data_IF_735741592933
#
_entry.id   IF_735741592933
#
_cell.length_a   1.000
_cell.length_b   1.000
_cell.length_c   1.000
_cell.angle_alpha   90.00
_cell.angle_beta   90.00
_cell.angle_gamma   90.00
#
_symmetry.space_group_name_H-M   'P 1'
#
loop_
_entity.id
_entity.type
_entity.pdbx_description
1 polymer ?
#
# COMPACT_ATOMS: atom_id res chain seq x y z
N UNK A 1 8.03 33.40 -12.24
CA UNK A 1 8.67 32.48 -12.78
C UNK A 1 9.07 31.42 -11.27
N UNK A 2 7.81 31.12 -10.53
CA UNK A 2 8.16 30.08 -9.33
C UNK A 2 8.81 29.45 -9.52
N UNK A 3 9.98 28.72 -9.59
CA UNK A 3 10.79 27.30 -9.74
C UNK A 3 9.77 26.41 -8.23
N UNK A 4 8.96 26.21 -8.65
CA UNK A 4 8.14 24.97 -8.27
C UNK A 4 9.13 23.60 -9.35
N UNK A 5 10.23 22.97 -8.69
CA UNK A 5 10.43 22.01 -9.36
C UNK A 5 9.76 20.81 -9.77
N UNK A 6 8.98 20.36 -11.15
CA UNK A 6 7.60 19.18 -10.40
C UNK A 6 8.16 18.04 -9.13
N UNK A 7 7.40 18.35 -8.35
CA UNK A 7 7.93 17.41 -6.82
C UNK A 7 7.82 16.07 -7.78
N UNK A 8 6.77 15.80 -8.67
CA UNK A 8 6.69 14.95 -9.23
C UNK A 8 7.71 14.01 -10.29
N UNK A 9 8.26 14.92 -10.55
CA UNK A 9 9.72 14.85 -11.57
C UNK A 9 11.09 14.82 -10.65
N UNK A 10 10.52 15.49 -9.54
CA UNK A 10 11.80 14.96 -8.55
C UNK A 10 12.07 13.55 -8.21
N UNK A 11 10.78 13.07 -7.86
CA UNK A 11 10.17 11.82 -6.89
C UNK A 11 10.22 10.95 -7.92
N UNK A 12 9.90 11.06 -9.06
CA UNK A 12 10.34 9.93 -10.53
C UNK A 12 11.70 9.72 -11.00
N UNK A 13 12.93 10.68 -10.64
CA UNK A 13 14.00 10.60 -10.62
C UNK A 13 14.40 9.99 -9.80
N UNK A 14 14.22 10.42 -8.61
CA UNK A 14 15.13 9.66 -7.06
C UNK A 14 14.41 8.18 -7.61
N UNK A 15 13.21 7.48 -7.41
CA UNK A 15 12.47 6.25 -7.72
C UNK A 15 13.69 6.04 -9.08
N UNK A 16 13.96 6.07 -10.37
CA UNK A 16 14.83 5.63 -11.18
C UNK A 16 16.35 5.34 -10.88
N UNK A 17 16.75 5.65 -9.30
CA UNK A 17 17.97 5.44 -9.05
C UNK A 17 18.33 4.19 -8.81
N UNK A 18 19.45 3.74 -9.32
CA UNK A 18 19.83 2.37 -9.20
C UNK A 18 19.73 1.80 -7.90
N UNK A 19 19.68 0.70 -7.33
CA UNK A 19 19.01 0.53 -5.91
C UNK A 19 17.46 0.35 -5.39
N UNK A 20 16.66 1.16 -5.70
CA UNK A 20 15.05 1.59 -5.60
C UNK A 20 14.58 0.15 -6.46
N UNK A 21 14.90 -0.79 -7.06
CA UNK A 21 14.34 -2.08 -7.66
C UNK A 21 14.82 -3.13 -6.53
N UNK A 22 16.10 -3.10 -5.23
CA UNK A 22 16.57 -3.84 -4.44
C UNK A 22 15.11 -4.65 -3.75
N UNK A 23 15.06 -5.77 -3.39
CA UNK A 23 13.63 -6.67 -2.36
C UNK A 23 14.83 -6.34 -0.87
N UNK A 24 14.30 -5.79 -0.13
CA UNK A 24 14.31 -5.24 1.11
C UNK A 24 13.68 -6.46 2.47
N UNK A 25 14.76 -7.48 2.99
CA UNK A 25 13.81 -7.94 3.90
C UNK A 25 12.66 -7.01 5.12
N UNK A 26 11.71 -6.97 5.21
CA UNK A 26 10.93 -6.15 6.30
C UNK A 26 10.72 -7.08 7.52
N UNK A 27 11.65 -6.93 8.53
CA UNK A 27 10.93 -8.11 10.23
C UNK A 27 9.83 -7.25 10.64
N UNK A 28 8.68 -7.58 10.58
CA UNK A 28 7.48 -6.73 11.22
C UNK A 28 6.91 -7.83 12.32
N UNK A 29 6.99 -6.87 13.66
CA UNK A 29 6.96 -7.55 14.95
C UNK A 29 5.65 -6.82 15.60
N UNK A 30 4.36 -6.99 15.23
CA UNK A 30 3.02 -5.94 15.68
C UNK A 30 2.09 -6.80 15.80
N UNK A 31 1.18 -5.93 16.92
CA UNK A 31 -0.22 -6.83 17.28
C UNK A 31 -0.94 -7.11 15.89
N UNK A 32 -1.86 -8.00 16.28
CA UNK A 32 -3.14 -9.42 15.40
C UNK A 32 -3.85 -7.71 15.20
N UNK A 33 -4.08 -6.83 16.23
CA UNK A 33 -4.87 -5.53 15.68
C UNK A 33 -4.18 -4.47 14.48
N UNK A 34 -3.19 -4.58 14.80
CA UNK A 34 -1.88 -3.05 14.45
C UNK A 34 -2.59 -4.00 12.75
N UNK A 35 -2.25 -5.27 13.04
CA UNK A 35 -2.13 -6.27 11.31
C UNK A 35 -3.51 -5.50 10.10
N UNK A 36 -4.25 -6.33 11.34
CA UNK A 36 -5.88 -6.01 10.26
C UNK A 36 -6.01 -4.28 10.31
N UNK A 37 -5.55 -3.57 11.05
CA UNK A 37 -5.49 -1.98 10.45
C UNK A 37 -5.10 -1.81 9.46
N UNK A 38 -3.40 -2.32 9.47
CA UNK A 38 -2.42 -2.04 8.16
C UNK A 38 -3.28 -2.28 6.99
N UNK A 39 -3.42 -4.30 6.66
CA UNK A 39 -4.05 -4.26 6.00
C UNK A 39 -5.32 -3.52 5.12
N UNK A 40 -6.29 -2.79 6.06
CA UNK A 40 -7.45 -2.59 6.19
C UNK A 40 -7.06 -0.40 5.15
N UNK A 41 -6.34 -0.41 5.66
CA UNK A 41 -5.43 1.04 5.41
C UNK A 41 -5.01 0.80 3.86
N UNK A 42 -4.40 -0.12 3.69
CA UNK A 42 -4.08 -0.73 2.17
C UNK A 42 -4.59 -0.68 0.97
N UNK A 43 -5.70 -1.69 2.06
CA UNK A 43 -7.16 -2.06 0.86
C UNK A 43 -7.94 -0.82 0.64
N UNK A 44 -8.12 0.37 1.49
CA UNK A 44 -8.96 1.35 1.49
C UNK A 44 -8.33 2.37 0.27
N UNK A 45 -7.01 2.10 1.06
CA UNK A 45 -5.95 3.08 0.04
C UNK A 45 -5.85 2.89 -1.86
N UNK A 46 -6.03 1.22 -1.79
CA UNK A 46 -5.77 0.55 -3.10
C UNK A 46 -7.42 0.70 -4.18
N UNK A 47 -7.86 0.74 -2.90
CA UNK A 47 -10.02 1.05 -4.00
C UNK A 47 -9.69 2.80 -4.19
N UNK A 48 -9.39 3.18 -3.65
CA UNK A 48 -9.45 5.06 -3.85
C UNK A 48 -8.40 4.90 -5.12
N UNK A 49 -8.03 4.46 -5.30
CA UNK A 49 -6.87 4.34 -6.51
C UNK A 49 -7.64 4.06 -7.63
N UNK A 50 -9.03 3.38 -7.49
CA UNK A 50 -9.80 2.80 -8.92
C UNK A 50 -11.07 3.92 -9.13
N UNK A 51 -11.32 4.20 -8.10
CA UNK A 51 -12.45 5.35 -8.38
C UNK A 51 -12.04 6.77 -8.93
N UNK A 52 -10.91 7.10 -8.50
CA UNK A 52 -10.79 8.63 -9.16
C UNK A 52 -10.92 9.56 -8.35
N UNK A 53 -11.53 9.09 -7.16
CA UNK A 53 -11.69 10.45 -6.20
C UNK A 53 -10.57 11.53 -5.62
N UNK A 54 -10.42 12.77 -6.05
CA UNK A 54 -10.04 13.51 -5.75
C UNK A 54 -9.25 13.63 -4.00
N UNK A 55 -8.25 13.07 -4.03
CA UNK A 55 -7.56 12.26 -2.57
C UNK A 55 -7.13 11.17 -2.52
N UNK A 56 -6.54 10.71 -3.40
CA UNK A 56 -5.79 9.42 -3.87
C UNK A 56 -5.33 9.07 -1.89
N UNK A 57 -5.57 7.79 -1.47
CA UNK A 57 -4.22 8.00 -0.36
C UNK A 57 -2.53 7.48 -0.82
N UNK A 58 -2.46 7.01 -1.79
CA UNK A 58 -1.53 7.08 -2.39
C UNK A 58 -1.04 8.01 -3.73
N UNK A 59 0.57 8.05 -3.86
CA UNK A 59 1.06 9.06 -4.46
C UNK A 59 0.69 8.77 -5.62
N UNK A 60 0.54 9.98 -6.53
CA UNK A 60 0.40 9.76 -8.19
C UNK A 60 2.00 9.01 -8.54
N UNK A 61 2.73 8.57 -7.92
CA UNK A 61 4.19 7.88 -8.65
C UNK A 61 3.87 6.42 -8.20
N UNK A 62 3.01 5.95 -7.12
CA UNK A 62 2.97 4.78 -7.00
C UNK A 62 2.59 3.91 -8.44
N UNK A 63 3.49 3.29 -8.72
CA UNK A 63 3.28 2.12 -10.36
C UNK A 63 2.40 1.38 -9.80
N UNK A 64 2.07 0.58 -10.66
CA UNK A 64 1.45 -0.66 -10.30
C UNK A 64 1.99 -1.97 -9.77
N UNK A 65 3.56 -1.75 -10.26
CA UNK A 65 4.17 -2.85 -9.57
C UNK A 65 4.33 -2.73 -8.07
N UNK A 66 4.70 -1.83 -7.28
CA UNK A 66 4.82 -1.24 -6.17
C UNK A 66 3.22 -1.77 -5.70
N UNK A 67 2.34 -1.12 -5.90
CA UNK A 67 0.67 -1.71 -5.26
C UNK A 67 0.73 -3.27 -5.58
N UNK A 68 1.01 -4.13 -6.53
CA UNK A 68 0.98 -5.33 -6.31
C UNK A 68 1.75 -6.08 -5.07
N UNK A 69 3.03 -5.49 -5.05
CA UNK A 69 3.98 -6.15 -3.65
C UNK A 69 3.23 -4.91 -2.60
N UNK A 70 2.21 -4.53 -2.44
CA UNK A 70 1.54 -3.99 -1.27
C UNK A 70 0.59 -4.52 -1.16
N UNK A 71 0.08 -5.63 -2.27
CA UNK A 71 -1.05 -6.58 -2.04
C UNK A 71 -0.50 -7.83 -1.78
N UNK A 72 0.48 -8.04 -2.02
CA UNK A 72 1.69 -9.15 -1.48
C UNK A 72 1.86 -9.33 0.10
N UNK A 73 2.11 -7.57 0.22
CA UNK A 73 2.44 -7.98 1.99
C UNK A 73 1.31 -7.57 2.90
N UNK A 74 0.20 -7.39 2.08
CA UNK A 74 -0.66 -7.83 3.24
C UNK A 74 -1.45 -9.43 2.84
N UNK A 75 -2.01 -10.01 1.90
CA UNK A 75 -1.46 -11.32 2.34
C UNK A 75 -0.89 -11.76 3.25
N UNK A 76 0.73 -11.73 2.96
CA UNK A 76 1.44 -12.52 3.81
C UNK A 76 1.86 -11.77 5.04
N UNK A 77 1.16 -10.60 5.31
CA UNK A 77 0.93 -9.98 7.06
C UNK A 77 -0.36 -10.71 7.53
N UNK A 78 -1.28 -10.80 6.92
CA UNK A 78 -2.65 -11.88 7.36
C UNK A 78 -2.84 -13.33 7.33
N UNK A 79 -1.46 -13.76 6.45
CA UNK A 79 -1.18 -15.07 6.56
C UNK A 79 -0.41 -15.76 7.52
N UNK A 80 0.90 -14.63 7.76
CA UNK A 80 1.56 -14.53 9.11
C UNK A 80 1.13 -14.67 10.35
N UNK A 81 0.20 -13.80 10.24
CA UNK A 81 -0.50 -13.20 11.69
C UNK A 81 -1.84 -14.70 11.81
N UNK A 82 -2.50 -15.31 10.95
CA UNK A 82 -3.48 -16.57 11.21
C UNK A 82 -4.79 -15.66 10.94
N UNK A 83 -4.65 -14.37 10.49
CA UNK A 83 -5.84 -13.42 10.25
C UNK A 83 -6.76 -13.49 8.97
N UNK A 84 -6.00 -14.47 8.16
CA UNK A 84 -6.89 -14.55 6.78
C UNK A 84 -8.18 -14.62 6.80
N UNK A 85 -8.72 -15.26 7.20
CA UNK A 85 -10.55 -15.64 7.46
C UNK A 85 -11.28 -14.58 8.41
N UNK A 86 -10.61 -14.00 9.67
CA UNK A 86 -11.35 -13.14 10.13
C UNK A 86 -11.33 -11.91 9.33
N UNK A 87 -10.38 -11.85 8.45
CA UNK A 87 -10.31 -10.27 7.83
C UNK A 87 -11.27 -10.75 6.35
N UNK A 88 -12.00 -11.92 5.95
CA UNK A 88 -12.80 -12.01 4.85
C UNK A 88 -13.86 -12.34 5.77
N UNK A 89 -14.21 -12.72 7.02
CA UNK A 89 -15.42 -12.28 7.68
C UNK A 89 -15.72 -11.02 7.41
N UNK A 90 -14.82 -10.13 7.95
CA UNK A 90 -14.84 -8.72 8.46
C UNK A 90 -14.85 -8.06 7.16
N UNK A 91 -14.55 -8.01 5.86
CA UNK A 91 -15.01 -7.85 4.95
C UNK A 91 -16.18 -8.10 4.42
N UNK A 92 -16.90 -9.09 4.52
CA UNK A 92 -18.38 -9.97 4.21
C UNK A 92 -19.61 -9.13 5.07
N UNK A 93 -18.83 -8.76 6.26
CA UNK A 93 -19.58 -7.67 7.28
C UNK A 93 -19.62 -6.14 6.90
N UNK A 94 -18.64 -6.03 6.69
CA UNK A 94 -18.51 -4.61 6.36
C UNK A 94 -19.28 -3.68 5.20
N UNK A 95 -19.13 -5.22 3.90
CA UNK A 95 -20.09 -4.77 2.56
C UNK A 95 -21.48 -4.64 2.53
N UNK A 96 -22.13 -5.13 3.70
CA UNK A 96 -23.39 -5.22 4.14
C UNK A 96 -24.27 -3.88 4.91
#
# INVERSE_FOLDING_TARGET
MTTTIDISLVVDTLLASPGMSETVKINLSVSRKTVLLLTRCIEKGLQSLQTNEAGSAFPEFARKESLSELEGIVADSLQKAGLTELNEKLKALSAQ
#
